data_IF_746311964603
#
_entry.id   IF_746311964603
#
_cell.length_a   1.000
_cell.length_b   1.000
_cell.length_c   1.000
_cell.angle_alpha   90.00
_cell.angle_beta   90.00
_cell.angle_gamma   90.00
#
_symmetry.space_group_name_H-M   'P 1'
#
loop_
_entity.id
_entity.type
_entity.pdbx_description
1 polymer ?
#
# COMPACT_ATOMS: atom_id res chain seq x y z
N UNK A 1 3.21 -57.70 -8.35
CA UNK A 1 4.26 -57.25 -9.06
C UNK A 1 4.06 -55.10 -8.57
N UNK A 2 5.59 -55.35 -8.30
CA UNK A 2 6.21 -53.66 -7.99
C UNK A 2 6.13 -52.84 -9.36
N UNK A 3 5.64 -51.62 -9.51
CA UNK A 3 5.62 -50.61 -10.17
C UNK A 3 5.69 -49.11 -8.93
N UNK A 4 6.84 -48.84 -8.25
CA UNK A 4 8.42 -47.80 -9.01
C UNK A 4 7.69 -46.41 -8.50
N UNK A 5 8.08 -46.16 -7.16
CA UNK A 5 8.42 -44.29 -7.38
C UNK A 5 7.61 -43.60 -7.77
N UNK A 6 7.55 -42.94 -7.34
CA UNK A 6 6.82 -41.34 -8.03
C UNK A 6 6.26 -40.64 -6.28
N UNK A 7 7.01 -40.00 -5.74
CA UNK A 7 6.81 -39.40 -4.37
C UNK A 7 5.48 -38.64 -4.22
N UNK A 8 4.95 -38.93 -2.83
CA UNK A 8 4.23 -37.82 -2.78
C UNK A 8 4.31 -36.32 -3.34
N UNK A 9 2.86 -36.04 -3.59
CA UNK A 9 2.77 -34.91 -4.03
C UNK A 9 1.99 -34.42 -2.39
N UNK A 10 3.23 -33.58 -1.95
CA UNK A 10 3.48 -32.71 -0.74
C UNK A 10 3.37 -31.32 -2.00
N UNK A 11 2.75 -31.34 -3.28
CA UNK A 11 2.94 -30.15 -3.98
C UNK A 11 2.38 -29.29 -2.93
N UNK A 12 3.25 -28.54 -1.89
CA UNK A 12 3.20 -26.95 -1.17
C UNK A 12 1.60 -26.85 -2.05
N UNK A 13 0.44 -26.95 -1.39
CA UNK A 13 -0.87 -26.30 -1.29
C UNK A 13 -0.67 -24.58 -0.69
N UNK A 14 -0.35 -23.65 -1.33
CA UNK A 14 -0.18 -22.57 -1.19
C UNK A 14 -1.35 -22.36 -0.06
N UNK A 15 -0.91 -22.12 1.24
CA UNK A 15 -2.22 -21.61 1.90
C UNK A 15 -2.95 -19.97 2.26
N UNK A 16 -3.56 -19.58 1.74
CA UNK A 16 -4.01 -18.11 1.44
C UNK A 16 -3.48 -17.12 2.77
N UNK A 17 -3.67 -17.67 3.99
CA UNK A 17 -2.66 -17.12 5.34
C UNK A 17 -1.15 -17.19 5.33
N UNK A 18 -0.92 -18.20 4.48
CA UNK A 18 0.63 -18.26 4.83
C UNK A 18 1.53 -17.39 3.52
N UNK A 19 0.71 -16.98 2.53
CA UNK A 19 0.82 -16.36 1.15
C UNK A 19 0.61 -14.87 2.26
N UNK A 20 -0.59 -14.57 2.71
CA UNK A 20 -0.60 -13.22 3.42
C UNK A 20 0.14 -12.93 4.27
N UNK A 21 0.78 -13.90 5.15
CA UNK A 21 1.76 -14.06 6.38
C UNK A 21 3.09 -13.33 5.39
N UNK A 22 3.76 -13.73 4.34
CA UNK A 22 4.42 -13.86 3.33
C UNK A 22 4.31 -12.11 2.88
N UNK A 23 3.38 -12.14 2.31
CA UNK A 23 3.32 -10.60 1.86
C UNK A 23 3.52 -9.46 2.83
N UNK A 24 3.49 -9.10 4.14
CA UNK A 24 3.15 -8.91 5.33
C UNK A 24 4.57 -8.32 5.47
N UNK A 25 5.60 -9.31 5.68
CA UNK A 25 6.88 -9.65 5.66
C UNK A 25 7.51 -8.77 5.30
N UNK A 26 7.38 -8.73 3.57
CA UNK A 26 7.94 -8.32 2.60
C UNK A 26 7.70 -7.08 2.59
N UNK A 27 6.73 -6.25 3.03
CA UNK A 27 6.39 -5.20 2.91
C UNK A 27 6.79 -4.56 4.45
N UNK A 28 7.13 -5.38 5.09
CA UNK A 28 7.85 -4.51 6.44
C UNK A 28 9.42 -4.67 5.88
N UNK A 29 9.70 -5.33 5.00
CA UNK A 29 11.30 -5.05 4.51
C UNK A 29 11.02 -4.41 3.65
N UNK A 30 10.28 -3.67 2.78
CA UNK A 30 10.19 -2.23 1.90
C UNK A 30 10.21 -1.35 2.54
N UNK A 31 9.15 -1.34 3.89
CA UNK A 31 9.36 -0.07 5.08
C UNK A 31 10.86 -0.12 5.73
N UNK A 32 11.13 -1.18 5.91
CA UNK A 32 12.80 -0.63 6.48
C UNK A 32 13.73 0.11 5.22
N UNK A 33 13.29 -0.26 4.04
CA UNK A 33 14.11 0.42 3.25
C UNK A 33 13.68 2.11 2.55
N UNK A 34 12.39 1.98 2.64
CA UNK A 34 11.88 3.47 2.85
C UNK A 34 12.07 4.27 3.99
N UNK A 35 12.65 3.43 4.86
CA UNK A 35 13.01 4.59 6.08
C UNK A 35 14.12 4.68 5.90
N UNK A 36 14.78 4.25 5.43
CA UNK A 36 16.60 4.20 5.37
C UNK A 36 16.73 5.37 4.27
N UNK A 37 16.31 5.40 3.14
CA UNK A 37 16.18 5.98 2.09
C UNK A 37 15.66 7.69 2.76
N UNK A 38 14.75 8.09 3.53
CA UNK A 38 14.35 9.15 4.52
C UNK A 38 15.08 9.61 5.11
N UNK A 39 15.98 8.58 6.08
CA UNK A 39 16.37 8.75 7.14
C UNK A 39 18.15 9.09 6.77
N UNK A 40 18.47 8.97 4.96
CA UNK A 40 19.77 9.63 4.18
C UNK A 40 19.31 10.81 3.90
N UNK A 41 17.71 10.97 3.26
CA UNK A 41 17.50 12.37 2.81
C UNK A 41 17.85 13.12 3.26
N UNK A 42 17.19 13.12 4.97
CA UNK A 42 17.59 14.22 6.24
C UNK A 42 18.25 14.77 5.63
N UNK A 43 19.77 13.55 5.99
CA UNK A 43 21.45 13.69 6.50
C UNK A 43 21.37 14.77 5.06
N UNK A 44 21.22 14.34 3.93
CA UNK A 44 21.38 15.37 2.83
C UNK A 44 21.19 16.63 2.91
N UNK A 45 19.93 16.78 3.40
CA UNK A 45 18.90 18.17 3.30
C UNK A 45 20.20 19.03 4.38
N UNK A 46 20.33 18.54 5.52
CA UNK A 46 21.30 19.19 6.63
C UNK A 46 22.01 19.28 5.80
N UNK A 47 22.84 18.85 5.42
CA UNK A 47 24.28 19.07 4.48
C UNK A 47 24.27 20.38 3.14
N UNK A 48 22.76 20.20 2.80
CA UNK A 48 22.47 20.94 1.77
C UNK A 48 22.81 22.89 2.28
N UNK A 49 21.46 22.60 3.18
CA UNK A 49 21.16 24.23 4.35
C UNK A 49 23.20 24.92 4.53
N UNK A 50 24.59 24.27 4.43
CA UNK A 50 25.68 24.58 5.15
C UNK A 50 26.73 24.31 3.93
N UNK A 51 26.11 24.42 2.78
CA UNK A 51 26.88 23.44 1.78
C UNK A 51 27.41 25.01 1.21
N UNK A 52 28.36 25.42 0.26
CA UNK A 52 28.57 26.20 -0.75
C UNK A 52 28.23 26.02 -1.82
N UNK A 53 27.89 26.61 -2.84
CA UNK A 53 27.26 26.61 -4.73
C UNK A 53 27.72 25.03 -5.17
N UNK A 54 28.89 24.80 -5.42
CA UNK A 54 29.51 23.75 -6.02
C UNK A 54 29.16 22.50 -5.51
N UNK A 55 29.47 22.69 -4.37
CA UNK A 55 28.81 21.48 -3.27
C UNK A 55 27.69 20.90 -3.43
N UNK A 56 26.60 21.89 -3.10
CA UNK A 56 25.27 22.00 -3.36
C UNK A 56 25.09 20.46 -4.50
N UNK A 57 24.78 21.31 -6.20
CA UNK A 57 25.08 20.62 -7.01
C UNK A 57 24.85 18.82 -6.53
N UNK A 58 26.10 18.98 -5.98
CA UNK A 58 26.32 16.89 -6.09
C UNK A 58 25.54 16.00 -5.30
N UNK A 59 25.17 17.18 -4.01
CA UNK A 59 24.29 16.82 -2.60
C UNK A 59 22.70 16.89 -3.48
N UNK A 60 22.70 17.51 -4.16
CA UNK A 60 21.26 17.71 -4.37
C UNK A 60 21.35 16.39 -5.39
N UNK A 61 21.96 16.51 -6.69
CA UNK A 61 21.80 15.06 -7.92
C UNK A 61 21.87 13.91 -6.85
N UNK A 62 22.60 13.75 -5.93
CA UNK A 62 22.28 12.45 -4.58
C UNK A 62 21.65 12.19 -3.84
N UNK A 63 20.41 13.27 -3.82
CA UNK A 63 19.20 13.55 -2.96
C UNK A 63 17.94 13.02 -3.68
N UNK A 64 18.13 13.48 -5.18
CA UNK A 64 17.35 13.11 -6.57
C UNK A 64 17.36 11.74 -6.49
N UNK A 65 18.80 10.65 -6.81
CA UNK A 65 18.88 9.74 -6.75
C UNK A 65 18.29 8.47 -5.59
N UNK A 66 18.28 9.15 -4.13
CA UNK A 66 17.51 8.29 -3.17
C UNK A 66 16.08 8.57 -3.15
N UNK A 67 15.58 9.87 -3.36
CA UNK A 67 13.95 10.34 -3.63
C UNK A 67 13.63 9.48 -4.91
N UNK A 68 14.08 8.95 -5.78
CA UNK A 68 13.52 8.17 -6.68
C UNK A 68 13.53 6.66 -6.36
N UNK A 69 14.51 6.46 -5.65
CA UNK A 69 14.27 4.92 -4.90
C UNK A 69 13.41 4.76 -3.97
N UNK A 70 13.24 5.56 -3.33
CA UNK A 70 12.62 5.67 -2.20
C UNK A 70 10.80 5.60 -2.78
N UNK A 71 10.36 6.49 -3.93
CA UNK A 71 9.24 6.38 -4.77
C UNK A 71 8.71 5.41 -5.28
N UNK A 72 10.34 4.44 -5.63
CA UNK A 72 9.88 2.86 -5.97
C UNK A 72 9.72 2.09 -5.42
N UNK A 73 9.98 2.22 -3.84
CA UNK A 73 9.88 1.57 -3.11
C UNK A 73 8.29 1.66 -2.52
N UNK A 74 7.69 3.23 -2.19
CA UNK A 74 6.61 3.45 -2.12
C UNK A 74 5.06 2.77 -2.93
N UNK A 75 5.97 3.12 -4.11
CA UNK A 75 4.93 2.11 -5.31
C UNK A 75 4.41 0.50 -4.58
N UNK A 76 6.03 -0.36 -4.88
CA UNK A 76 5.78 -1.00 -4.58
C UNK A 76 5.16 -2.16 -3.68
N UNK A 77 5.17 -0.99 -2.36
CA UNK A 77 4.49 -1.01 -1.25
C UNK A 77 3.03 -0.84 -1.16
N UNK A 78 2.80 0.05 -2.16
CA UNK A 78 0.90 0.29 -2.04
C UNK A 78 0.48 -0.76 -3.04
N UNK A 79 1.52 -1.40 -4.10
CA UNK A 79 1.09 -2.53 -4.99
C UNK A 79 0.86 -3.79 -4.17
N UNK A 80 1.29 -4.26 -3.21
CA UNK A 80 1.62 -5.35 -2.39
C UNK A 80 0.32 -5.09 -1.35
N UNK A 81 -0.08 -3.50 -0.83
CA UNK A 81 -0.37 -3.65 -0.07
C UNK A 81 -2.30 -3.44 -0.37
N UNK A 82 -2.62 -3.50 -1.89
CA UNK A 82 -3.41 -3.69 -2.34
C UNK A 82 -3.63 -5.45 -2.44
N UNK A 83 -2.09 -5.81 -3.12
CA UNK A 83 -2.51 -8.01 -2.76
C UNK A 83 -3.36 -8.10 -2.13
N UNK A 84 -2.16 -7.60 -0.69
CA UNK A 84 -3.11 -7.90 1.02
C UNK A 84 -4.32 -8.01 1.05
N UNK A 85 -4.52 -7.09 1.00
CA UNK A 85 -6.54 -6.58 1.24
C UNK A 85 -7.12 -7.50 0.19
N UNK A 86 -7.06 -8.20 -1.03
CA UNK A 86 -7.54 -8.35 -2.01
C UNK A 86 -7.57 -10.33 -1.82
N UNK A 87 -6.43 -10.50 -0.52
CA UNK A 87 -6.50 -11.81 -0.09
C UNK A 87 -6.93 -11.70 1.43
N UNK A 88 -6.95 -10.82 1.78
CA UNK A 88 -7.37 -10.97 2.94
C UNK A 88 -9.41 -10.75 3.30
N UNK A 89 -9.53 -10.09 2.24
CA UNK A 89 -11.43 -10.37 1.48
C UNK A 89 -11.56 -12.08 1.19
N UNK A 90 -10.77 -12.49 0.77
CA UNK A 90 -10.72 -14.16 -0.04
C UNK A 90 -10.65 -15.27 1.29
N UNK A 91 -10.09 -14.62 1.93
CA UNK A 91 -9.85 -15.45 3.22
C UNK A 91 -10.77 -15.38 4.28
N UNK A 92 -11.49 -14.20 4.22
CA UNK A 92 -12.52 -14.10 4.75
C UNK A 92 -13.89 -14.15 4.21
N UNK A 93 -13.79 -14.45 3.00
CA UNK A 93 -14.95 -15.32 1.64
C UNK A 93 -14.58 -17.14 2.15
N UNK A 94 -13.56 -17.14 2.24
CA UNK A 94 -13.25 -18.62 2.73
C UNK A 94 -13.66 -19.40 3.37
N UNK A 95 -13.55 -18.46 4.93
CA UNK A 95 -13.70 -18.86 6.42
C UNK A 95 -15.34 -18.76 6.25
N UNK A 96 -16.31 -18.16 5.99
CA UNK A 96 -17.39 -17.84 6.03
C UNK A 96 -18.43 -18.86 5.06
N UNK A 97 -17.34 -19.41 3.81
CA UNK A 97 -17.69 -20.85 3.10
C UNK A 97 -17.74 -22.19 4.23
N UNK A 98 -16.42 -22.17 5.05
CA UNK A 98 -16.35 -23.12 5.89
C UNK A 98 -17.43 -23.21 7.09
N UNK A 99 -17.74 -22.10 6.93
CA UNK A 99 -18.30 -21.62 8.37
C UNK A 99 -20.20 -22.59 7.79
N UNK A 100 -20.32 -22.12 6.72
CA UNK A 100 -21.86 -22.33 6.73
C UNK A 100 -21.32 -23.93 5.92
N UNK A 101 -20.60 -24.53 5.28
CA UNK A 101 -20.57 -25.92 5.68
C UNK A 101 -20.42 -27.02 6.57
N UNK A 102 -19.74 -26.15 7.93
CA UNK A 102 -19.97 -26.63 9.47
C UNK A 102 -21.53 -27.00 9.53
N UNK A 103 -22.35 -25.68 9.70
CA UNK A 103 -23.60 -25.33 10.01
C UNK A 103 -24.71 -26.61 9.24
N UNK A 104 -23.94 -26.77 8.24
CA UNK A 104 -24.76 -27.67 6.81
C UNK A 104 -24.48 -29.31 7.85
N UNK A 105 -23.05 -29.50 7.81
CA UNK A 105 -22.94 -30.64 8.79
C UNK A 105 -23.62 -30.91 9.72
N UNK A 106 -23.69 -30.02 10.75
CA UNK A 106 -24.67 -29.93 12.14
C UNK A 106 -25.92 -30.06 11.49
N UNK A 107 -26.94 -29.27 10.42
CA UNK A 107 -27.85 -29.73 9.84
C UNK A 107 -28.07 -31.33 9.93
N UNK A 108 -27.36 -31.53 8.89
CA UNK A 108 -27.53 -33.28 8.44
C UNK A 108 -27.52 -34.27 9.34
N UNK A 109 -26.64 -34.08 10.55
CA UNK A 109 -26.90 -35.20 11.29
C UNK A 109 -28.18 -34.23 12.45
N UNK A 110 -28.39 -33.57 12.79
CA UNK A 110 -29.68 -33.30 13.30
C UNK A 110 -30.98 -33.39 12.64
N UNK A 111 -31.22 -33.60 11.02
CA UNK A 111 -31.94 -34.15 10.58
C UNK A 111 -32.08 -35.54 10.63
N UNK A 112 -30.88 -36.66 10.90
CA UNK A 112 -30.37 -38.01 10.83
C UNK A 112 -31.11 -38.44 12.53
N UNK A 113 -31.52 -37.46 13.74
CA UNK A 113 -30.96 -38.02 15.20
C UNK A 113 -32.70 -37.19 15.28
N UNK A 114 -33.25 -36.34 14.32
CA UNK A 114 -34.70 -35.75 14.69
C UNK A 114 -35.48 -36.72 14.20
N UNK A 115 -36.54 -36.74 14.66
CA UNK A 115 -37.79 -37.90 13.98
C UNK A 115 -39.20 -36.96 13.73
N UNK A 116 -38.74 -35.48 13.86
CA UNK A 116 -40.09 -34.53 13.40
C UNK A 116 -39.37 -33.88 12.01
N UNK A 117 -40.23 -32.70 11.65
CA UNK A 117 -40.49 -32.44 10.25
C UNK A 117 -39.02 -32.85 9.65
N UNK A 118 -38.33 -33.21 8.99
CA UNK A 118 -37.06 -33.04 8.04
C UNK A 118 -36.89 -31.90 6.74
N UNK A 119 -35.06 -31.65 7.20
CA UNK A 119 -35.00 -30.94 6.14
C UNK A 119 -34.77 -31.17 5.19
N UNK A 120 -35.01 -30.56 3.75
CA UNK A 120 -35.24 -31.58 2.68
C UNK A 120 -33.29 -31.60 2.54
N UNK A 121 -33.05 -33.26 2.83
CA UNK A 121 -31.57 -33.40 2.32
C UNK A 121 -31.24 -33.37 1.36
N UNK A 122 -32.14 -33.24 0.33
CA UNK A 122 -31.81 -33.19 -0.99
C UNK A 122 -30.92 -31.35 -1.31
N UNK A 123 -31.54 -30.90 -1.11
CA UNK A 123 -31.53 -29.01 -0.97
C UNK A 123 -29.93 -28.53 -0.20
N UNK A 124 -29.78 -29.26 0.84
CA UNK A 124 -28.71 -29.26 1.34
C UNK A 124 -27.31 -30.14 0.79
N UNK A 125 -27.82 -31.68 0.17
CA UNK A 125 -26.42 -31.95 -0.63
C UNK A 125 -26.24 -30.67 -1.60
N UNK A 126 -26.91 -30.60 -2.30
CA UNK A 126 -26.93 -29.17 -3.20
C UNK A 126 -26.21 -28.38 -2.88
N UNK A 127 -26.04 -27.69 -1.29
CA UNK A 127 -25.44 -26.82 -1.72
C UNK A 127 -24.21 -26.94 -0.88
N UNK A 128 -23.71 -28.36 -0.47
CA UNK A 128 -22.84 -28.88 -0.14
C UNK A 128 -21.54 -29.15 -1.51
N UNK A 129 -22.10 -29.66 -2.64
CA UNK A 129 -21.60 -30.04 -4.13
C UNK A 129 -21.53 -28.45 -4.40
N UNK A 130 -21.92 -27.36 -4.77
CA UNK A 130 -21.82 -26.09 -4.73
C UNK A 130 -20.85 -25.86 -4.20
N UNK A 131 -20.44 -25.80 -2.69
CA UNK A 131 -19.54 -25.28 -2.16
C UNK A 131 -18.18 -25.82 -2.03
N UNK A 132 -17.93 -27.26 -2.41
CA UNK A 132 -16.79 -27.67 -2.80
C UNK A 132 -16.37 -27.21 -4.29
N UNK A 133 -17.12 -27.04 -5.34
CA UNK A 133 -16.84 -26.35 -6.67
C UNK A 133 -16.18 -24.64 -6.38
N UNK A 134 -16.69 -24.04 -5.41
CA UNK A 134 -16.51 -23.18 -4.70
C UNK A 134 -15.10 -22.92 -4.69
N UNK A 135 -14.85 -23.66 -3.03
CA UNK A 135 -13.53 -24.32 -2.72
C UNK A 135 -12.83 -24.18 -3.83
N UNK A 136 -12.39 -24.94 -5.09
CA UNK A 136 -12.10 -25.11 -5.55
C UNK A 136 -11.29 -24.22 -6.88
N UNK A 137 -12.67 -22.99 -7.45
CA UNK A 137 -11.98 -22.41 -7.83
C UNK A 137 -11.71 -21.30 -7.01
N UNK A 138 -11.76 -21.00 -5.82
CA UNK A 138 -10.96 -20.08 -5.04
C UNK A 138 -9.91 -19.96 -5.09
N UNK A 139 -8.93 -21.54 -4.75
CA UNK A 139 -8.05 -22.47 -4.88
C UNK A 139 -7.09 -21.66 -5.99
N UNK A 140 -7.62 -21.63 -7.22
CA UNK A 140 -7.62 -21.21 -8.74
C UNK A 140 -7.33 -19.95 -8.47
N UNK A 141 -8.38 -18.96 -8.42
CA UNK A 141 -8.05 -17.76 -8.12
C UNK A 141 -7.19 -17.16 -8.05
N UNK A 142 -6.43 -17.97 -6.46
CA UNK A 142 -5.66 -17.50 -5.49
C UNK A 142 -4.12 -17.67 -6.44
N UNK A 143 -4.22 -18.63 -6.96
CA UNK A 143 -3.03 -19.13 -7.70
C UNK A 143 -2.06 -17.86 -9.14
N UNK A 144 -3.34 -17.58 -9.86
CA UNK A 144 -3.46 -16.50 -10.43
C UNK A 144 -3.20 -14.64 -9.64
N UNK A 145 -3.78 -14.77 -8.66
CA UNK A 145 -3.41 -13.40 -8.03
C UNK A 145 -1.85 -13.14 -7.48
N UNK A 146 -1.53 -14.59 -7.77
CA UNK A 146 0.03 -14.30 -7.06
C UNK A 146 1.46 -14.16 -8.15
N UNK A 147 0.55 -13.20 -9.33
CA UNK A 147 1.49 -13.10 -10.72
C UNK A 147 2.17 -11.42 -10.32
N UNK A 148 3.43 -11.73 -10.09
CA UNK A 148 4.50 -10.24 -10.08
C UNK A 148 3.56 -9.48 -11.17
N UNK A 149 3.92 -8.10 -10.85
CA UNK A 149 3.47 -6.72 -11.68
C UNK A 149 4.88 -6.28 -11.56
N UNK A 150 5.33 -5.66 -13.45
CA UNK A 150 6.26 -5.44 -13.28
C UNK A 150 6.70 -3.78 -12.64
N UNK A 151 7.34 -3.47 -12.39
CA UNK A 151 7.26 -2.16 -11.18
C UNK A 151 8.83 -0.75 -11.82
N UNK A 152 8.84 -0.73 -12.93
CA UNK A 152 9.88 -0.33 -13.21
C UNK A 152 8.88 1.18 -14.03
N UNK A 153 7.98 1.68 -13.32
CA UNK A 153 7.94 3.04 -14.59
C UNK A 153 7.42 3.93 -13.38
N UNK A 154 8.60 4.55 -13.24
CA UNK A 154 8.75 6.26 -12.54
C UNK A 154 9.31 6.76 -13.16
N UNK A 155 8.30 7.97 -13.28
CA UNK A 155 9.03 9.31 -14.35
C UNK A 155 10.24 10.13 -13.40
N UNK A 156 11.28 10.27 -13.88
CA UNK A 156 12.86 11.17 -12.92
C UNK A 156 12.39 12.62 -13.38
N UNK A 157 11.45 12.67 -14.55
CA UNK A 157 11.28 14.12 -14.79
C UNK A 157 10.24 15.24 -13.66
N UNK A 158 8.91 14.01 -13.53
CA UNK A 158 8.28 14.49 -12.20
C UNK A 158 9.01 14.45 -10.64
N UNK A 159 9.80 13.50 -10.63
CA UNK A 159 10.57 13.58 -9.47
C UNK A 159 11.28 15.08 -9.47
N UNK A 160 12.12 15.62 -10.10
CA UNK A 160 12.96 16.37 -10.28
C UNK A 160 11.87 18.13 -10.35
N UNK A 161 10.66 18.13 -10.70
CA UNK A 161 9.92 19.16 -10.16
C UNK A 161 9.27 19.17 -9.11
N UNK A 162 9.18 17.66 -8.16
CA UNK A 162 8.51 17.57 -7.02
C UNK A 162 9.83 18.63 -5.97
N UNK A 163 10.87 17.71 -6.49
CA UNK A 163 11.93 18.12 -5.21
C UNK A 163 12.01 20.12 -5.63
N UNK A 164 12.20 20.29 -6.53
CA UNK A 164 12.46 21.54 -7.01
C UNK A 164 11.60 22.50 -6.12
N UNK A 165 10.11 21.78 -6.25
CA UNK A 165 8.75 22.77 -5.28
C UNK A 165 9.15 22.25 -3.80
N UNK A 166 9.32 21.55 -3.69
CA UNK A 166 10.34 20.90 -1.77
C UNK A 166 10.79 22.31 -1.28
N UNK A 167 12.14 22.55 -2.15
CA UNK A 167 12.94 23.50 -1.87
C UNK A 167 12.34 25.18 -1.85
N UNK A 168 11.69 25.19 -2.63
CA UNK A 168 10.94 26.63 -2.76
C UNK A 168 10.01 27.05 -1.62
N UNK A 169 9.25 26.20 -1.08
CA UNK A 169 8.73 25.93 0.00
C UNK A 169 9.14 26.18 1.29
N UNK A 170 10.25 25.47 1.02
CA UNK A 170 11.17 25.96 2.31
C UNK A 170 12.10 27.22 2.88
N UNK A 171 12.36 27.70 1.35
CA UNK A 171 13.14 28.96 1.00
C UNK A 171 12.05 30.15 1.30
N UNK A 172 10.51 30.31 1.06
CA UNK A 172 9.84 31.17 1.46
C UNK A 172 9.28 30.86 3.24
N UNK A 173 9.49 29.60 3.84
CA UNK A 173 9.80 29.45 5.19
C UNK A 173 10.61 30.10 6.06
N UNK A 174 11.73 30.40 5.32
CA UNK A 174 12.86 30.82 6.10
C UNK A 174 12.77 32.34 5.68
N UNK A 175 12.23 32.90 4.72
CA UNK A 175 11.98 34.11 3.97
C UNK A 175 11.04 34.96 5.32
N UNK A 176 10.44 34.60 5.73
CA UNK A 176 9.75 34.70 7.02
C UNK A 176 8.17 35.94 6.15
N UNK A 177 7.84 35.40 5.03
CA UNK A 177 6.25 36.23 4.40
C UNK A 177 6.00 35.21 3.83
N UNK A 178 4.82 34.45 3.93
CA UNK A 178 4.06 33.98 2.71
C UNK A 178 4.02 34.48 1.46
N UNK A 179 3.82 33.79 0.56
CA UNK A 179 4.01 34.40 -0.69
C UNK A 179 1.90 35.52 -0.84
N UNK A 180 1.27 34.63 0.64
CA UNK A 180 -0.04 35.04 0.23
C UNK A 180 -0.18 36.49 1.16
N UNK A 181 0.44 36.60 2.42
CA UNK A 181 0.75 37.79 2.71
C UNK A 181 1.94 39.03 2.29
N UNK A 182 2.35 38.75 0.91
CA UNK A 182 2.98 39.83 0.23
C UNK A 182 2.46 40.76 0.08
N UNK A 183 1.20 40.77 -0.48
CA UNK A 183 0.07 41.67 -0.44
C UNK A 183 -0.51 42.71 0.18
N UNK A 184 -0.25 41.86 1.93
CA UNK A 184 -0.70 42.90 2.92
C UNK A 184 0.46 43.98 3.56
N UNK A 185 1.74 43.86 2.87
CA UNK A 185 2.41 45.25 2.92
C UNK A 185 2.21 45.87 2.14
N UNK A 186 1.99 45.89 1.02
CA UNK A 186 1.90 47.23 0.55
C UNK A 186 0.27 47.91 0.33
N UNK A 187 -0.68 47.16 1.31
CA UNK A 187 -1.72 47.56 1.72
C UNK A 187 -1.63 48.73 2.57
N UNK A 188 -0.40 48.38 3.94
CA UNK A 188 -0.03 48.95 4.83
C UNK A 188 0.12 50.46 4.79
N UNK A 189 1.54 50.24 3.66
CA UNK A 189 2.67 51.07 3.35
C UNK A 189 1.39 52.41 2.51
N UNK A 190 0.33 51.86 2.27
CA UNK A 190 -0.48 52.82 1.36
C UNK A 190 -1.34 53.32 2.46
N UNK A 191 -2.14 52.88 3.46
CA UNK A 191 -2.96 53.57 4.76
C UNK A 191 -2.05 54.13 5.45
N UNK A 192 -0.37 53.98 5.65
CA UNK A 192 0.08 55.04 6.21
C UNK A 192 0.63 56.60 5.67
N UNK A 193 0.32 56.13 4.09
CA UNK A 193 0.70 57.46 3.46
C UNK A 193 -0.39 58.24 3.28
N UNK A 194 -1.72 57.81 3.56
CA UNK A 194 -3.54 58.67 3.30
C UNK A 194 -3.32 58.99 4.89
N UNK A 195 -2.89 58.49 5.64
CA UNK A 195 -3.23 58.72 7.15
C UNK A 195 -2.23 60.46 7.11
N UNK A 196 -1.31 60.27 6.82
CA UNK A 196 -0.19 61.59 7.07
C UNK A 196 -0.39 62.49 5.68
N UNK A 197 -1.16 62.18 4.83
CA UNK A 197 -2.12 63.44 4.20
C UNK A 197 -3.43 63.76 4.73
N UNK A 198 -4.20 63.31 5.32
CA UNK A 198 -5.19 63.56 5.92
C UNK A 198 -4.82 64.68 7.18
N UNK A 199 -3.34 64.19 7.60
CA UNK A 199 -3.08 65.00 9.28
C UNK A 199 -2.45 66.44 8.55
N UNK A 200 -2.29 66.89 6.80
CA UNK A 200 -2.04 68.00 6.78
C UNK A 200 -3.36 68.93 6.00
N UNK A 201 -4.26 68.31 6.00
CA UNK A 201 -5.67 69.55 6.09
C UNK A 201 -6.36 69.97 7.15
#
# INVERSE_FOLDING_TARGET
MNRLFGTQSNAFKPNINDVISSTEQQIQNIDKKIDKYAAELLKLRQKLKNSSFGASRILKSQALALLHQKKIYEQQKMNLQQQLLNMEHTALAADQIKNTAAIITVMKNTNKTFQGQRFKISEIEKIQDNMEDLLDEMDQANSLLARPYDLNQVDETELEAEFEALEDIDLEIESGIPSYLEGIEELKENEEKIEHVEAIF
#
